data_IF_079015366727
#
_entry.id   IF_079015366727
#
_cell.length_a   1.000
_cell.length_b   1.000
_cell.length_c   1.000
_cell.angle_alpha   90.00
_cell.angle_beta   90.00
_cell.angle_gamma   90.00
#
_symmetry.space_group_name_H-M   'P 1'
#
loop_
_entity.id
_entity.type
_entity.pdbx_description
1 polymer ?
#
# COMPACT_ATOMS: atom_id res chain seq x y z
N UNK A 1 14.91 -21.04 -8.00
CA UNK A 1 13.82 -20.51 -8.92
C UNK A 1 13.67 -19.10 -8.35
N UNK A 2 14.31 -18.62 -7.26
CA UNK A 2 14.24 -17.40 -6.85
C UNK A 2 15.18 -16.18 -7.88
N UNK A 3 16.33 -16.55 -8.07
CA UNK A 3 17.57 -16.02 -8.74
C UNK A 3 16.60 -15.06 -10.08
N UNK A 4 15.66 -16.77 -10.58
CA UNK A 4 15.47 -16.35 -12.05
C UNK A 4 13.96 -15.44 -12.02
N UNK A 5 12.96 -16.03 -10.64
CA UNK A 5 11.93 -14.55 -10.89
C UNK A 5 12.97 -13.49 -10.44
N UNK A 6 13.49 -12.97 -10.05
CA UNK A 6 14.17 -11.45 -9.67
C UNK A 6 14.79 -11.00 -10.82
N UNK A 7 15.70 -11.95 -11.56
CA UNK A 7 15.88 -11.70 -13.13
C UNK A 7 14.78 -10.83 -14.26
N UNK A 8 13.83 -12.15 -14.14
CA UNK A 8 12.21 -12.12 -15.04
C UNK A 8 11.79 -10.36 -14.35
N UNK A 9 11.50 -10.15 -13.09
CA UNK A 9 10.97 -9.56 -12.30
C UNK A 9 11.20 -7.91 -12.76
N UNK A 10 12.91 -7.81 -12.31
CA UNK A 10 13.55 -6.87 -12.39
C UNK A 10 13.79 -6.39 -14.07
N UNK A 11 13.82 -7.15 -14.95
CA UNK A 11 13.28 -6.90 -16.40
C UNK A 11 11.52 -6.37 -17.00
N UNK A 12 10.79 -6.99 -16.34
CA UNK A 12 9.90 -6.27 -16.45
C UNK A 12 9.57 -4.92 -15.90
N UNK A 13 10.01 -4.43 -15.03
CA UNK A 13 10.11 -3.36 -14.29
C UNK A 13 10.98 -2.76 -15.64
N UNK A 14 11.77 -2.67 -16.25
CA UNK A 14 12.27 -1.83 -17.09
C UNK A 14 11.18 -1.93 -18.16
N UNK A 15 10.81 -2.73 -19.04
CA UNK A 15 10.47 -2.47 -20.14
C UNK A 15 8.62 -2.23 -20.41
N UNK A 16 8.27 -1.91 -19.19
CA UNK A 16 6.43 -2.05 -19.83
C UNK A 16 5.58 -0.51 -19.23
N UNK A 17 6.54 0.30 -18.63
CA UNK A 17 5.87 1.55 -18.05
C UNK A 17 5.23 1.44 -17.13
N UNK A 18 4.84 0.52 -16.38
CA UNK A 18 4.18 0.25 -15.11
C UNK A 18 4.74 0.89 -13.90
N UNK A 19 4.23 1.24 -13.05
CA UNK A 19 4.30 1.87 -11.86
C UNK A 19 4.63 0.43 -10.23
N UNK A 20 5.44 0.23 -10.13
CA UNK A 20 6.04 -0.79 -9.02
C UNK A 20 5.93 -0.17 -7.50
N UNK A 21 4.99 -0.72 -6.17
CA UNK A 21 4.93 -0.76 -5.25
C UNK A 21 5.85 -1.74 -4.92
N UNK A 22 6.73 -1.63 -3.91
CA UNK A 22 7.42 -2.92 -2.92
C UNK A 22 6.61 -3.08 -1.74
N UNK A 23 6.26 -3.91 -1.07
CA UNK A 23 5.48 -4.00 -0.37
C UNK A 23 6.67 -4.75 0.64
N UNK A 24 6.40 -4.07 2.20
CA UNK A 24 7.61 -4.59 2.81
C UNK A 24 6.68 -5.67 3.85
N UNK A 25 7.28 -6.80 4.26
CA UNK A 25 7.15 -7.19 5.47
C UNK A 25 5.93 -6.75 6.82
N UNK A 26 7.76 -5.88 7.36
CA UNK A 26 7.24 -4.76 8.52
C UNK A 26 7.68 -5.77 9.79
N UNK A 27 7.29 -5.15 10.82
CA UNK A 27 7.35 -5.93 12.31
C UNK A 27 5.60 -6.33 12.30
N UNK A 28 5.96 -7.85 12.59
CA UNK A 28 4.56 -8.16 12.82
C UNK A 28 5.04 -9.14 13.87
N UNK A 29 3.92 -9.76 15.02
CA UNK A 29 3.94 -10.61 15.69
C UNK A 29 3.42 -12.04 15.71
N UNK A 30 4.10 -12.75 16.00
CA UNK A 30 3.88 -14.21 15.58
C UNK A 30 3.18 -15.09 16.94
N UNK A 31 2.77 -16.55 16.53
CA UNK A 31 2.72 -17.72 17.06
C UNK A 31 4.13 -18.58 17.03
N UNK A 32 4.55 -18.82 17.53
CA UNK A 32 5.90 -19.36 17.51
C UNK A 32 6.02 -21.32 16.87
N UNK A 33 6.90 -22.03 16.79
CA UNK A 33 6.64 -23.74 16.11
C UNK A 33 5.62 -24.00 17.71
N UNK A 34 5.03 -25.34 17.05
CA UNK A 34 4.19 -26.13 17.65
C UNK A 34 5.15 -27.17 18.18
N UNK A 35 4.62 -28.32 18.85
CA UNK A 35 5.06 -29.83 19.12
C UNK A 35 4.72 -30.55 17.61
N UNK A 36 5.63 -31.17 17.51
CA UNK A 36 5.55 -32.27 16.21
C UNK A 36 5.13 -31.67 15.04
N UNK A 37 5.26 -30.07 14.87
CA UNK A 37 5.21 -29.19 13.49
C UNK A 37 3.44 -29.29 13.47
N UNK A 38 2.99 -29.70 14.49
CA UNK A 38 1.08 -30.14 13.93
C UNK A 38 0.37 -29.01 14.71
N UNK A 39 -0.49 -28.62 13.67
CA UNK A 39 -2.02 -27.67 14.51
C UNK A 39 -2.48 -28.31 15.35
N UNK A 40 -2.75 -27.57 16.76
CA UNK A 40 -3.29 -27.87 17.94
C UNK A 40 -4.79 -27.28 17.93
N UNK A 41 -5.36 -28.35 18.41
CA UNK A 41 -7.04 -27.97 18.63
C UNK A 41 -7.13 -26.70 20.12
N UNK A 42 -7.65 -25.78 20.07
CA UNK A 42 -7.73 -24.81 21.22
C UNK A 42 -9.27 -24.85 21.19
N UNK A 43 -9.69 -24.98 22.37
CA UNK A 43 -11.38 -25.20 23.24
C UNK A 43 -11.65 -24.23 23.76
N UNK A 44 -12.81 -23.37 23.41
CA UNK A 44 -13.56 -22.60 24.09
C UNK A 44 -13.25 -23.09 25.48
N UNK A 45 -13.18 -21.55 26.54
CA UNK A 45 -13.22 -21.96 28.13
C UNK A 45 -12.05 -22.98 28.67
N UNK A 46 -10.85 -22.62 27.73
CA UNK A 46 -10.06 -23.57 28.22
C UNK A 46 -8.85 -22.15 28.45
N UNK A 47 -7.87 -22.64 29.53
CA UNK A 47 -6.74 -22.07 29.96
C UNK A 47 -5.27 -21.94 28.96
N UNK A 48 -5.04 -21.30 28.71
CA UNK A 48 -3.47 -21.29 28.00
C UNK A 48 -2.59 -20.76 28.91
N UNK A 49 -1.62 -20.93 28.70
CA UNK A 49 -0.20 -20.07 28.73
C UNK A 49 0.33 -19.77 27.56
N UNK A 50 0.88 -18.21 27.64
CA UNK A 50 1.55 -17.63 26.44
C UNK A 50 2.90 -17.35 27.01
N UNK A 51 4.16 -17.81 26.33
CA UNK A 51 5.56 -17.43 26.77
C UNK A 51 5.78 -16.21 25.65
N UNK A 52 6.96 -15.90 26.16
CA UNK A 52 7.60 -15.05 25.65
C UNK A 52 9.56 -15.57 24.63
N UNK A 53 9.65 -16.51 25.54
CA UNK A 53 10.52 -17.52 25.01
C UNK A 53 10.17 -18.16 23.56
N UNK A 54 10.57 -17.60 22.51
CA UNK A 54 10.54 -17.80 21.13
C UNK A 54 10.54 -19.41 20.85
N UNK A 55 11.77 -19.73 21.55
CA UNK A 55 12.62 -21.17 21.13
C UNK A 55 11.56 -22.79 21.87
N UNK A 56 10.35 -21.89 22.22
CA UNK A 56 9.32 -23.03 22.73
C UNK A 56 9.13 -23.61 21.99
N UNK A 57 8.79 -25.34 21.59
CA UNK A 57 7.70 -25.34 20.75
C UNK A 57 6.07 -25.86 21.78
N UNK A 58 5.45 -25.09 20.96
CA UNK A 58 4.13 -24.72 21.87
C UNK A 58 3.06 -25.68 21.52
N UNK A 59 2.44 -26.69 22.56
CA UNK A 59 1.14 -27.39 22.75
C UNK A 59 -0.16 -26.93 22.93
N UNK A 60 -0.72 -27.60 23.31
CA UNK A 60 -2.49 -27.22 24.47
C UNK A 60 -2.57 -26.30 25.21
N UNK A 61 -1.45 -26.93 26.33
CA UNK A 61 -1.71 -25.91 27.13
C UNK A 61 -0.38 -24.47 27.18
N UNK A 62 0.75 -24.25 26.42
CA UNK A 62 1.43 -23.65 26.21
C UNK A 62 1.72 -23.13 24.93
N UNK A 63 1.83 -21.46 24.67
CA UNK A 63 2.37 -21.53 23.02
C UNK A 63 3.19 -19.89 23.55
N UNK A 64 3.75 -20.05 22.10
CA UNK A 64 5.20 -18.69 22.17
C UNK A 64 4.54 -17.83 21.17
N UNK A 65 4.84 -16.35 21.58
CA UNK A 65 4.80 -15.68 20.79
C UNK A 65 5.96 -14.71 20.43
N UNK A 66 6.43 -14.12 19.38
CA UNK A 66 7.36 -13.26 19.02
C UNK A 66 7.91 -11.85 19.80
N UNK A 67 6.85 -11.52 20.50
CA UNK A 67 6.91 -10.64 21.16
C UNK A 67 7.34 -10.12 22.46
N UNK A 68 8.59 -9.91 22.35
CA UNK A 68 9.44 -10.11 24.07
C UNK A 68 8.51 -9.21 25.50
N UNK A 69 8.00 -7.89 25.13
CA UNK A 69 7.79 -7.29 25.88
C UNK A 69 6.14 -7.71 25.99
N UNK A 70 5.69 -9.02 25.77
CA UNK A 70 3.71 -8.97 25.77
C UNK A 70 3.44 -9.17 27.53
N UNK A 71 4.32 -9.34 28.00
CA UNK A 71 3.70 -9.16 29.38
C UNK A 71 3.52 -7.80 30.20
N UNK A 72 4.60 -7.20 29.48
CA UNK A 72 4.33 -5.92 30.23
C UNK A 72 3.28 -4.58 29.30
N UNK A 73 2.71 -5.61 27.92
CA UNK A 73 2.26 -4.23 27.41
C UNK A 73 0.75 -4.73 27.14
N UNK A 74 0.45 -5.89 27.52
CA UNK A 74 -1.38 -6.38 27.50
C UNK A 74 -1.51 -6.41 29.17
N UNK A 75 -2.61 -6.46 29.36
CA UNK A 75 -2.93 -6.35 30.54
C UNK A 75 -4.45 -7.00 30.71
N UNK A 76 -4.43 -7.78 32.08
CA UNK A 76 -6.09 -8.76 32.45
C UNK A 76 -7.24 -7.72 31.98
N UNK A 77 -8.51 -8.23 31.39
CA UNK A 77 -9.50 -8.31 30.56
C UNK A 77 -9.22 -7.13 28.92
N UNK A 78 -8.10 -7.31 28.41
CA UNK A 78 -7.64 -7.34 26.99
C UNK A 78 -7.71 -8.43 26.10
N UNK A 79 -7.78 -8.59 24.76
CA UNK A 79 -8.01 -9.85 24.06
C UNK A 79 -6.89 -9.87 22.99
N UNK A 80 -6.17 -10.57 22.72
CA UNK A 80 -5.02 -11.19 21.64
C UNK A 80 -5.85 -11.87 20.62
N UNK A 81 -5.54 -11.30 19.58
CA UNK A 81 -6.49 -12.21 18.68
C UNK A 81 -5.05 -13.16 17.31
N UNK A 82 -5.34 -14.22 17.48
CA UNK A 82 -4.63 -14.80 16.13
C UNK A 82 -5.67 -15.50 15.06
N UNK A 83 -3.94 -15.31 14.08
CA UNK A 83 -4.40 -16.41 13.05
C UNK A 83 -5.98 -15.45 12.27
N UNK A 84 -5.54 -13.89 11.61
CA UNK A 84 -6.35 -13.35 11.24
C UNK A 84 -7.83 -13.07 12.06
N UNK A 85 -7.84 -13.22 13.06
CA UNK A 85 -8.55 -13.18 14.15
C UNK A 85 -9.53 -14.25 14.33
N UNK A 86 -9.58 -15.09 13.75
CA UNK A 86 -10.16 -16.62 13.59
C UNK A 86 -9.73 -17.16 15.45
N UNK A 87 -9.00 -16.76 16.04
CA UNK A 87 -8.72 -17.43 17.65
C UNK A 87 -8.33 -16.18 18.44
N UNK A 88 -9.80 -15.91 19.41
CA UNK A 88 -9.54 -15.14 20.54
C UNK A 88 -9.07 -15.22 21.76
N UNK A 89 -8.29 -14.49 22.52
CA UNK A 89 -7.68 -15.37 24.00
C UNK A 89 -8.20 -14.02 24.39
N UNK A 90 -8.67 -14.40 25.62
CA UNK A 90 -9.01 -13.10 26.86
C UNK A 90 -7.40 -13.29 27.58
N UNK A 91 -7.15 -12.29 27.88
CA UNK A 91 -6.08 -12.04 28.79
C UNK A 91 -6.40 -12.37 30.18
N UNK A 92 -6.28 -13.08 31.23
CA UNK A 92 -6.33 -13.26 32.52
C UNK A 92 -5.49 -12.76 33.32
N UNK A 93 -4.29 -12.78 33.34
CA UNK A 93 -3.08 -12.60 34.24
C UNK A 93 -1.57 -12.44 33.52
N UNK A 94 -0.85 -11.38 34.04
CA UNK A 94 0.20 -10.90 33.00
C UNK A 94 1.37 -11.34 34.34
N UNK A 95 2.68 -12.23 34.02
CA UNK A 95 3.66 -12.37 34.90
C UNK A 95 5.09 -11.60 33.92
N UNK A 96 5.50 -10.46 34.36
CA UNK A 96 6.50 -9.84 33.97
C UNK A 96 7.80 -10.49 34.21
N UNK A 97 7.92 -11.01 35.13
CA UNK A 97 9.25 -11.62 35.66
C UNK A 97 9.76 -12.83 34.58
N UNK A 98 8.45 -13.82 34.35
CA UNK A 98 8.36 -14.87 33.56
C UNK A 98 8.47 -14.94 32.03
N UNK A 99 8.00 -13.41 31.51
CA UNK A 99 7.53 -13.51 30.63
C UNK A 99 6.50 -14.24 30.03
N UNK A 100 5.35 -14.48 30.95
CA UNK A 100 4.17 -14.98 30.97
C UNK A 100 3.15 -14.79 30.63
N UNK A 101 1.76 -14.69 29.73
CA UNK A 101 0.79 -14.23 30.12
C UNK A 101 -0.29 -15.48 30.00
N UNK A 102 -1.51 -15.46 31.32
CA UNK A 102 -2.26 -16.31 31.12
C UNK A 102 -3.66 -16.09 30.25
N UNK A 103 -4.10 -16.85 29.63
CA UNK A 103 -5.29 -16.13 29.13
C UNK A 103 -6.52 -17.46 29.04
N UNK A 104 -7.37 -17.20 28.54
CA UNK A 104 -8.43 -17.76 28.14
C UNK A 104 -9.01 -17.88 26.88
N UNK A 105 -9.15 -18.99 26.16
CA UNK A 105 -9.81 -19.21 24.55
C UNK A 105 -11.53 -18.44 24.52
N UNK A 106 -11.15 -17.99 24.30
CA UNK A 106 -12.87 -17.39 23.76
C UNK A 106 -13.75 -17.92 22.96
N UNK A 107 -12.97 -18.85 21.98
CA UNK A 107 -13.67 -19.91 20.90
C UNK A 107 -12.82 -20.76 20.66
N UNK A 108 -13.19 -22.08 20.06
CA UNK A 108 -12.71 -23.24 19.24
C UNK A 108 -12.41 -23.21 18.18
N UNK A 109 -10.95 -23.18 18.05
CA UNK A 109 -9.86 -23.21 16.39
C UNK A 109 -8.97 -23.82 16.58
N UNK A 110 -8.31 -24.39 15.54
CA UNK A 110 -7.49 -25.00 15.28
C UNK A 110 -6.10 -23.71 14.94
N UNK A 111 -5.15 -23.66 15.66
CA UNK A 111 -3.85 -22.95 15.72
C UNK A 111 -2.80 -23.84 15.11
N UNK A 112 -2.33 -23.14 14.02
CA UNK A 112 -1.09 -23.62 13.17
C UNK A 112 0.05 -22.91 13.83
N UNK A 113 1.12 -22.79 13.22
CA UNK A 113 2.53 -22.24 13.10
C UNK A 113 2.45 -21.01 12.86
N UNK A 114 3.43 -20.39 13.41
CA UNK A 114 3.61 -19.00 12.72
C UNK A 114 2.44 -18.13 12.31
N UNK A 115 1.13 -17.99 13.16
CA UNK A 115 0.32 -17.53 12.41
C UNK A 115 0.42 -15.77 13.04
N UNK A 116 -0.24 -14.71 12.76
CA UNK A 116 0.01 -13.58 12.59
C UNK A 116 -0.64 -13.70 14.44
N UNK A 117 -0.64 -11.99 14.79
CA UNK A 117 -1.11 -12.30 16.22
C UNK A 117 -1.50 -10.56 16.16
N UNK A 118 -2.60 -10.15 16.39
CA UNK A 118 -2.29 -8.24 16.93
C UNK A 118 -3.48 -8.88 18.30
N UNK A 119 -3.12 -7.04 18.74
CA UNK A 119 -2.68 -6.77 20.21
C UNK A 119 -3.67 -5.40 20.51
N UNK A 120 -5.19 -5.24 20.28
CA UNK A 120 -5.88 -4.55 20.29
C UNK A 120 -5.73 -3.29 20.91
N UNK A 121 -5.70 -1.99 20.89
CA UNK A 121 -5.31 -0.85 21.88
C UNK A 121 -3.95 -1.22 22.59
N UNK A 122 -3.07 -2.17 22.29
CA UNK A 122 -1.88 -2.02 22.78
C UNK A 122 -0.88 -1.12 21.81
N UNK A 123 -0.17 -0.27 22.32
CA UNK A 123 0.83 0.57 21.84
C UNK A 123 2.09 -0.85 21.59
N UNK A 124 2.23 -1.15 20.77
CA UNK A 124 3.44 -2.40 20.40
C UNK A 124 4.76 -1.56 19.82
N UNK A 125 5.86 -1.93 20.59
CA UNK A 125 6.82 -1.35 20.84
C UNK A 125 8.03 -2.06 20.10
N UNK A 126 7.74 -2.42 18.69
CA UNK A 126 8.38 -2.91 17.66
C UNK A 126 9.02 -1.71 16.83
N UNK A 127 10.60 -1.92 16.64
CA UNK A 127 11.10 -1.44 15.36
C UNK A 127 10.39 -1.06 13.97
N UNK A 128 10.44 0.36 13.41
CA UNK A 128 10.36 0.69 11.85
C UNK A 128 10.10 -0.47 11.24
N UNK A 129 11.65 -0.99 11.20
CA UNK A 129 11.79 -1.64 9.56
C UNK A 129 12.53 -3.23 10.70
N UNK A 130 12.23 -4.58 9.78
CA UNK A 130 13.20 -5.35 10.60
C UNK A 130 14.45 -5.74 9.70
N UNK A 131 15.81 -5.87 9.83
CA UNK A 131 16.79 -6.23 9.61
C UNK A 131 16.55 -7.16 8.11
N UNK A 132 16.23 -7.46 7.84
CA UNK A 132 15.26 -8.17 6.92
C UNK A 132 14.85 -7.16 5.52
N UNK A 133 13.48 -6.40 6.45
CA UNK A 133 13.47 -5.35 5.24
C UNK A 133 14.29 -4.43 5.02
N UNK A 134 15.16 -3.99 5.95
CA UNK A 134 16.53 -2.80 5.30
C UNK A 134 16.96 -3.84 4.46
N UNK A 135 17.59 -4.99 4.38
CA UNK A 135 17.99 -6.22 3.39
C UNK A 135 17.39 -5.72 1.83
N UNK A 136 16.43 -6.01 2.55
CA UNK A 136 15.07 -6.48 0.93
C UNK A 136 14.86 -5.23 -0.07
N UNK A 137 15.05 -3.60 1.28
CA UNK A 137 15.28 -2.36 0.61
C UNK A 137 16.02 -2.13 -0.21
N UNK A 138 17.71 -2.16 0.21
CA UNK A 138 18.61 -1.55 -0.11
C UNK A 138 19.52 -2.70 -0.95
N UNK A 139 19.23 -4.38 -0.73
CA UNK A 139 20.40 -5.12 -1.83
C UNK A 139 19.13 -5.75 -3.12
N UNK A 140 17.94 -5.26 -2.75
CA UNK A 140 16.57 -5.58 -3.67
C UNK A 140 16.05 -4.40 -4.20
N UNK A 141 15.38 -3.92 -3.58
CA UNK A 141 14.42 -2.75 -3.90
C UNK A 141 14.90 -0.92 -5.01
N UNK A 142 16.03 -0.96 -4.05
CA UNK A 142 16.72 0.13 -4.67
C UNK A 142 17.82 -0.42 -5.98
N UNK A 143 18.91 -1.64 -5.87
CA UNK A 143 19.03 -1.88 -7.30
C UNK A 143 18.30 -2.32 -8.37
N UNK A 144 16.70 -2.43 -8.36
CA UNK A 144 15.77 -2.65 -9.05
C UNK A 144 14.78 -1.47 -9.46
N UNK A 145 15.04 -0.34 -8.87
CA UNK A 145 14.55 1.09 -9.19
C UNK A 145 13.02 0.62 -9.33
N UNK A 146 12.48 0.32 -7.79
CA UNK A 146 11.45 0.39 -7.43
C UNK A 146 10.78 1.60 -7.09
N UNK A 147 9.66 1.86 -7.68
CA UNK A 147 9.16 3.50 -7.54
C UNK A 147 8.86 3.80 -6.05
N UNK A 148 7.91 2.76 -5.54
CA UNK A 148 7.51 3.16 -4.22
C UNK A 148 7.19 2.26 -3.52
N UNK A 149 7.82 2.17 -2.00
CA UNK A 149 7.80 1.14 -0.85
C UNK A 149 6.87 1.80 0.02
N UNK A 150 5.71 0.32 -0.35
CA UNK A 150 4.42 0.54 0.73
C UNK A 150 5.08 -0.01 2.36
N UNK A 151 5.12 1.02 3.30
CA UNK A 151 5.52 0.58 4.56
C UNK A 151 4.71 -0.14 5.40
N UNK A 152 4.64 -1.19 6.20
CA UNK A 152 3.42 -1.72 6.66
C UNK A 152 3.77 -1.24 8.30
N UNK A 153 2.62 -1.05 8.64
CA UNK A 153 2.38 -1.34 10.43
C UNK A 153 3.15 0.15 10.95
N UNK A 154 3.10 1.49 10.20
CA UNK A 154 3.25 2.62 9.96
C UNK A 154 2.42 3.34 11.50
N UNK A 155 3.20 3.62 12.84
CA UNK A 155 2.48 4.19 14.05
C UNK A 155 2.77 5.67 14.20
N UNK A 156 3.48 6.29 13.47
CA UNK A 156 3.95 7.60 13.75
C UNK A 156 4.87 8.26 12.68
N UNK A 157 5.09 9.30 12.13
CA UNK A 157 5.69 10.36 11.16
C UNK A 157 7.24 10.06 11.04
N UNK A 158 7.46 9.73 12.29
CA UNK A 158 9.54 9.62 12.62
C UNK A 158 9.41 8.16 11.65
N UNK A 159 8.59 7.18 11.76
CA UNK A 159 8.73 6.21 10.91
C UNK A 159 9.42 6.06 9.59
N UNK A 160 8.36 7.24 8.66
CA UNK A 160 8.94 7.43 7.60
C UNK A 160 10.08 8.06 7.59
N UNK A 161 10.59 8.85 8.51
CA UNK A 161 11.60 9.88 8.72
C UNK A 161 13.10 9.07 8.89
N UNK A 162 12.85 7.16 9.23
CA UNK A 162 13.58 6.77 9.70
C UNK A 162 13.78 5.92 7.96
N UNK A 163 13.26 5.75 7.59
CA UNK A 163 12.77 5.14 6.07
C UNK A 163 14.20 5.87 5.10
N UNK A 164 13.16 7.13 5.13
CA UNK A 164 14.24 8.01 4.55
C UNK A 164 15.42 8.33 4.70
N UNK A 165 16.12 7.88 5.73
CA UNK A 165 17.30 8.33 6.35
C UNK A 165 18.05 6.64 5.87
N UNK A 166 17.48 5.76 5.69
CA UNK A 166 18.20 4.63 5.28
C UNK A 166 18.08 4.51 3.78
N UNK A 167 16.94 4.79 3.01
CA UNK A 167 17.30 5.27 1.69
C UNK A 167 18.32 6.31 0.95
N UNK A 168 18.74 7.17 2.04
CA UNK A 168 19.60 8.34 1.53
C UNK A 168 19.25 9.27 0.49
N UNK A 169 20.35 9.27 -0.56
CA UNK A 169 19.99 9.73 -2.17
C UNK A 169 19.42 9.20 -2.99
N UNK A 170 18.79 7.70 -2.31
CA UNK A 170 17.61 6.91 -3.20
C UNK A 170 16.12 7.13 -2.75
N UNK A 171 15.92 8.47 -1.95
CA UNK A 171 14.71 9.01 -1.20
C UNK A 171 14.22 10.16 -2.14
N UNK A 172 14.88 10.11 -3.07
CA UNK A 172 14.58 11.12 -4.26
C UNK A 172 13.68 10.92 -5.04
N UNK A 173 13.69 9.88 -5.35
CA UNK A 173 13.19 8.94 -6.69
C UNK A 173 12.50 7.63 -6.26
N UNK A 174 12.32 7.66 -4.82
CA UNK A 174 11.57 6.19 -4.43
C UNK A 174 10.01 7.10 -3.49
N UNK A 175 9.17 6.69 -3.87
CA UNK A 175 8.07 7.59 -2.75
C UNK A 175 7.86 6.34 -1.64
N UNK A 176 7.17 7.31 -0.34
CA UNK A 176 6.83 5.96 0.67
C UNK A 176 5.68 6.13 0.82
N UNK A 177 4.71 4.93 0.46
CA UNK A 177 3.38 4.75 1.29
C UNK A 177 3.63 4.15 2.57
N UNK A 178 2.54 4.89 3.55
CA UNK A 178 2.15 4.38 4.79
C UNK A 178 1.20 3.60 4.89
N UNK A 179 1.01 2.53 5.68
CA UNK A 179 -0.11 1.31 5.87
C UNK A 179 -0.49 1.76 7.31
N UNK A 180 -1.85 1.83 7.08
CA UNK A 180 -2.09 2.43 8.68
C UNK A 180 -3.15 1.10 8.76
N UNK A 181 -2.60 0.37 9.43
CA UNK A 181 -2.92 -0.81 10.26
C UNK A 181 -3.60 -1.06 11.52
N UNK A 182 -3.58 0.01 12.53
CA UNK A 182 -3.60 -0.68 13.80
C UNK A 182 -4.40 0.89 14.21
N UNK A 183 -4.45 0.78 15.58
CA UNK A 183 -4.91 1.79 15.94
C UNK A 183 -4.22 3.07 16.60
N UNK A 184 -2.92 2.58 16.89
CA UNK A 184 -2.27 3.96 16.77
C UNK A 184 -2.02 4.85 15.67
N UNK A 185 -1.77 4.20 14.21
CA UNK A 185 -1.59 5.08 12.79
C UNK A 185 -2.61 5.30 13.27
N UNK A 186 -4.00 5.27 12.94
CA UNK A 186 -5.24 6.04 13.35
C UNK A 186 -5.08 7.29 14.16
N UNK A 187 -4.84 7.34 15.37
CA UNK A 187 -4.92 8.21 16.28
C UNK A 187 -3.49 9.36 15.78
N UNK A 188 -2.50 8.96 15.05
CA UNK A 188 -1.31 9.84 15.34
C UNK A 188 -1.44 10.26 13.35
N UNK A 189 -2.41 9.94 12.59
CA UNK A 189 -2.60 10.01 11.02
C UNK A 189 -2.27 11.22 10.77
N UNK A 190 -2.65 12.08 11.19
CA UNK A 190 -2.29 13.80 10.51
C UNK A 190 -0.59 13.88 10.73
N UNK A 191 0.61 13.17 11.79
CA UNK A 191 1.41 12.95 11.88
C UNK A 191 2.28 12.16 10.76
N UNK A 192 1.72 11.28 11.06
CA UNK A 192 1.75 10.40 9.24
C UNK A 192 1.79 10.98 8.31
N UNK A 193 0.50 11.25 7.68
CA UNK A 193 0.20 12.02 6.94
C UNK A 193 1.11 13.33 6.57
N UNK A 194 1.53 14.21 7.40
CA UNK A 194 2.92 15.41 7.13
C UNK A 194 4.16 14.54 6.12
N UNK A 195 4.61 12.97 6.47
CA UNK A 195 6.08 12.82 6.19
C UNK A 195 5.75 11.46 5.30
N UNK A 196 4.34 10.89 4.64
CA UNK A 196 4.43 10.11 3.70
C UNK A 196 4.05 11.14 2.29
N UNK A 197 4.15 10.12 1.20
CA UNK A 197 4.09 10.75 -0.41
C UNK A 197 2.84 9.89 -0.44
N UNK A 198 2.07 9.05 0.23
CA UNK A 198 1.00 8.41 -0.15
C UNK A 198 0.42 7.49 0.96
N UNK A 199 -0.99 7.34 0.85
CA UNK A 199 -1.52 6.50 1.91
C UNK A 199 -2.11 5.08 1.40
N UNK A 200 -1.98 4.05 2.71
CA UNK A 200 -2.80 2.55 2.21
C UNK A 200 -3.93 2.53 3.60
N UNK A 201 -4.76 2.42 3.26
CA UNK A 201 -6.00 2.30 3.94
C UNK A 201 -6.41 0.59 3.81
N UNK A 202 -5.16 -0.02 4.93
CA UNK A 202 -5.50 -1.51 5.17
C UNK A 202 -6.31 -2.41 5.79
N UNK A 203 -7.50 -2.04 5.41
CA UNK A 203 -8.58 -2.74 6.19
C UNK A 203 -8.23 -4.14 6.52
N UNK A 204 -7.39 -5.06 6.08
CA UNK A 204 -7.68 -6.12 6.91
C UNK A 204 -7.28 -6.13 8.80
N UNK A 205 -5.59 -6.06 8.47
CA UNK A 205 -5.10 -5.40 9.91
C UNK A 205 -5.78 -4.38 10.43
N UNK A 206 -6.04 -3.39 9.85
CA UNK A 206 -6.78 -2.31 10.48
C UNK A 206 -8.36 -2.72 11.37
N UNK A 207 -8.90 -3.74 10.45
CA UNK A 207 -10.05 -4.27 11.03
C UNK A 207 -9.96 -5.39 12.08
N UNK A 208 -8.52 -6.05 12.59
CA UNK A 208 -8.18 -6.18 13.62
C UNK A 208 -7.87 -6.02 15.07
N UNK A 209 -7.57 -4.50 14.36
CA UNK A 209 -7.46 -3.67 15.46
C UNK A 209 -8.12 -2.68 16.40
N UNK A 210 -9.05 -2.03 15.76
CA UNK A 210 -10.46 -1.68 15.84
C UNK A 210 -11.86 -1.95 15.40
N UNK A 211 -12.91 -1.70 16.39
CA UNK A 211 -13.70 -2.43 16.25
C UNK A 211 -14.38 -2.10 14.58
N UNK A 212 -14.88 -3.24 13.75
CA UNK A 212 -15.29 -3.43 12.41
C UNK A 212 -16.21 -2.35 12.12
N UNK A 213 -16.98 -2.36 12.61
CA UNK A 213 -18.28 -1.12 12.74
C UNK A 213 -17.40 -0.12 12.72
N UNK A 214 -16.37 0.72 13.18
CA UNK A 214 -15.42 1.52 12.96
C UNK A 214 -14.75 2.08 11.65
N UNK A 215 -14.30 0.93 11.29
CA UNK A 215 -13.39 0.90 9.98
C UNK A 215 -14.36 1.75 8.63
N UNK A 216 -15.10 1.87 8.28
CA UNK A 216 -16.18 2.80 7.45
C UNK A 216 -15.52 4.45 8.13
N UNK A 217 -15.75 4.61 9.10
CA UNK A 217 -15.69 5.99 9.81
C UNK A 217 -14.05 6.28 9.55
N UNK A 218 -13.36 5.53 9.84
CA UNK A 218 -11.36 5.64 9.70
C UNK A 218 -11.57 5.89 8.14
N UNK A 219 -11.82 5.00 7.56
CA UNK A 219 -11.53 5.07 5.48
C UNK A 219 -11.74 6.83 5.09
N UNK A 220 -13.29 6.92 5.54
CA UNK A 220 -13.95 8.33 5.07
C UNK A 220 -12.96 9.78 5.60
N UNK A 221 -12.38 9.13 6.67
CA UNK A 221 -11.94 10.47 7.59
C UNK A 221 -10.14 10.30 6.68
N UNK A 222 -9.90 9.59 6.74
CA UNK A 222 -8.66 9.29 6.18
C UNK A 222 -8.15 9.83 4.75
N UNK A 223 -9.31 9.15 3.72
CA UNK A 223 -9.34 9.30 2.66
C UNK A 223 -9.63 11.17 2.14
N UNK A 224 -10.62 11.64 3.51
CA UNK A 224 -10.86 13.08 3.14
C UNK A 224 -9.66 13.69 3.69
N UNK A 225 -8.96 13.29 4.57
CA UNK A 225 -7.74 14.45 4.62
C UNK A 225 -6.88 14.14 3.93
N UNK A 226 -6.16 12.98 2.98
CA UNK A 226 -5.22 12.95 1.64
C UNK A 226 -6.05 13.64 1.26
N UNK A 227 -7.16 13.77 0.33
CA UNK A 227 -7.94 14.33 -0.21
C UNK A 227 -7.32 16.13 -0.30
N UNK A 228 -7.32 16.51 1.33
CA UNK A 228 -7.06 17.85 1.31
C UNK A 228 -5.73 18.16 1.20
N UNK A 229 -4.71 17.18 1.27
CA UNK A 229 -3.18 17.52 1.60
C UNK A 229 -2.70 17.43 0.13
N UNK A 230 -3.52 17.02 -0.65
CA UNK A 230 -3.24 16.63 -2.37
C UNK A 230 -2.55 15.03 -2.24
N UNK A 231 -2.33 13.99 -1.15
CA UNK A 231 -1.72 13.19 -1.30
C UNK A 231 -2.59 11.58 -1.53
N UNK A 232 -2.18 11.20 -2.78
CA UNK A 232 -2.52 10.13 -3.08
C UNK A 232 -3.04 8.95 -1.83
N UNK A 233 -4.21 8.23 -2.07
CA UNK A 233 -5.14 7.54 -1.00
C UNK A 233 -5.11 6.12 -1.72
N UNK A 234 -5.02 4.81 -1.07
CA UNK A 234 -5.19 3.94 -1.45
C UNK A 234 -6.09 3.05 -0.50
N UNK A 235 -7.44 2.61 -1.19
CA UNK A 235 -8.17 1.72 -0.13
C UNK A 235 -7.71 0.17 -0.62
N UNK A 236 -7.35 -0.35 0.17
CA UNK A 236 -7.05 -2.19 0.01
C UNK A 236 -7.88 -2.69 0.75
N UNK A 237 -7.42 -4.63 0.55
CA UNK A 237 -8.06 -5.54 1.37
C UNK A 237 -9.83 -5.73 0.92
N UNK A 238 -9.83 -6.74 1.09
CA UNK A 238 -11.02 -7.68 0.48
C UNK A 238 -12.21 -6.81 0.22
N UNK A 239 -11.53 -6.03 -1.19
CA UNK A 239 -12.49 -4.67 -1.82
C UNK A 239 -13.46 -6.13 -2.33
N UNK A 240 -13.11 -6.62 -3.74
CA UNK A 240 -13.63 -7.92 -4.34
C UNK A 240 -13.44 -9.35 -3.92
N UNK A 241 -13.03 -9.78 -2.86
CA UNK A 241 -12.78 -11.00 -2.05
C UNK A 241 -13.39 -12.11 -2.82
N UNK A 242 -14.75 -12.60 -2.63
CA UNK A 242 -15.20 -13.44 -3.08
C UNK A 242 -15.05 -13.93 -4.69
N UNK A 243 -14.22 -13.04 -5.31
CA UNK A 243 -13.95 -13.10 -6.86
C UNK A 243 -12.47 -13.66 -6.80
N UNK A 244 -12.13 -14.52 -5.61
CA UNK A 244 -11.11 -16.15 -5.32
C UNK A 244 -11.78 -16.79 -6.07
N UNK A 245 -12.38 -16.90 -5.59
CA UNK A 245 -13.89 -18.23 -6.27
C UNK A 245 -15.00 -18.19 -7.23
N UNK A 246 -14.79 -17.10 -7.29
CA UNK A 246 -16.50 -16.57 -7.96
C UNK A 246 -16.16 -16.28 -9.43
N UNK A 247 -16.36 -16.38 -10.32
CA UNK A 247 -16.21 -15.05 -11.54
C UNK A 247 -16.68 -13.69 -11.72
N UNK A 248 -17.72 -13.97 -10.38
CA UNK A 248 -18.73 -12.73 -10.12
C UNK A 248 -18.50 -12.30 -8.75
N UNK A 249 -18.34 -10.76 -8.55
CA UNK A 249 -18.50 -10.33 -7.19
C UNK A 249 -19.75 -9.98 -6.14
N UNK A 250 -19.66 -9.78 -5.08
CA UNK A 250 -21.39 -9.79 -4.20
C UNK A 250 -21.67 -8.36 -4.77
N UNK A 251 -23.25 -7.65 -4.39
CA UNK A 251 -23.80 -6.43 -4.39
C UNK A 251 -22.56 -6.19 -3.58
N UNK A 252 -22.13 -6.57 -2.04
CA UNK A 252 -21.28 -5.96 -1.03
C UNK A 252 -20.51 -5.40 -1.62
N UNK A 253 -19.25 -6.37 -2.24
CA UNK A 253 -18.12 -5.96 -2.61
C UNK A 253 -18.16 -4.80 -3.78
N UNK A 254 -19.18 -4.55 -4.79
CA UNK A 254 -19.32 -4.22 -5.74
C UNK A 254 -19.76 -2.95 -5.31
N UNK A 255 -20.26 -2.72 -3.98
CA UNK A 255 -20.52 -1.45 -3.63
C UNK A 255 -19.93 -0.77 -2.67
N UNK A 256 -18.66 -1.89 -1.95
CA UNK A 256 -17.50 -1.29 -1.53
C UNK A 256 -16.85 -0.48 -2.22
N UNK A 257 -16.47 -0.83 -3.38
CA UNK A 257 -15.55 -0.67 -4.50
C UNK A 257 -15.84 0.64 -4.79
N UNK A 258 -17.28 1.01 -4.87
CA UNK A 258 -18.14 1.95 -5.48
C UNK A 258 -17.76 3.42 -4.78
N UNK A 259 -18.43 3.37 -3.64
CA UNK A 259 -18.28 3.82 -2.22
C UNK A 259 -16.86 4.29 -1.87
N UNK A 260 -15.76 3.72 -1.82
CA UNK A 260 -14.23 4.00 -1.70
C UNK A 260 -13.92 5.10 -2.69
N UNK A 261 -14.38 5.25 -4.24
CA UNK A 261 -14.28 6.18 -4.94
C UNK A 261 -15.23 7.08 -4.73
N UNK A 262 -16.00 7.28 -4.39
CA UNK A 262 -17.02 8.49 -3.99
C UNK A 262 -16.21 9.32 -3.23
N UNK A 263 -15.92 8.64 -2.49
CA UNK A 263 -14.95 8.67 -1.17
C UNK A 263 -13.81 9.74 -1.43
N UNK A 264 -13.54 9.62 -2.46
CA UNK A 264 -12.18 10.23 -3.18
C UNK A 264 -11.34 9.24 -2.89
N UNK A 265 -11.35 8.08 -3.00
CA UNK A 265 -9.94 6.87 -3.15
C UNK A 265 -8.99 7.52 -4.86
N UNK A 266 -7.75 7.39 -4.57
CA UNK A 266 -7.37 7.17 -6.02
C UNK A 266 -7.26 5.85 -6.76
N UNK A 267 -6.41 4.95 -5.78
CA UNK A 267 -6.45 3.57 -6.19
C UNK A 267 -7.49 3.02 -5.02
N UNK A 268 -7.80 1.59 -6.19
CA UNK A 268 -8.15 0.29 -5.28
C UNK A 268 -7.28 -0.80 -5.06
N UNK A 269 -7.15 -1.38 -4.64
CA UNK A 269 -6.09 -2.54 -4.66
C UNK A 269 -6.58 -4.00 -4.28
N UNK A 270 -5.90 -4.64 -5.32
CA UNK A 270 -6.60 -6.04 -5.36
C UNK A 270 -5.68 -6.99 -4.59
N UNK A 271 -5.78 -7.95 -3.78
CA UNK A 271 -5.41 -8.77 -2.77
C UNK A 271 -4.98 -10.15 -3.54
N UNK A 272 -5.80 -10.72 -2.46
CA UNK A 272 -5.34 -12.29 -2.84
C UNK A 272 -6.33 -12.71 -4.02
N UNK A 273 -7.34 -11.69 -4.63
CA UNK A 273 -8.00 -11.87 -5.77
C UNK A 273 -7.48 -12.01 -6.68
N UNK A 274 -5.64 -11.61 -6.85
CA UNK A 274 -5.27 -10.98 -8.35
C UNK A 274 -3.99 -11.62 -8.07
N UNK A 275 -3.68 -12.36 -6.74
CA UNK A 275 -2.55 -13.27 -6.63
C UNK A 275 -2.63 -14.39 -6.81
N UNK A 276 -3.82 -14.95 -6.32
CA UNK A 276 -4.33 -16.57 -5.92
C UNK A 276 -5.60 -17.16 -6.75
N UNK A 277 -5.90 -15.74 -7.14
CA UNK A 277 -7.69 -16.12 -7.47
C UNK A 277 -7.84 -16.64 -8.61
N UNK A 278 -9.05 -17.71 -8.80
CA UNK A 278 -9.34 -18.58 -9.95
C UNK A 278 -9.46 -17.71 -10.78
N UNK A 279 -9.97 -16.17 -10.93
CA UNK A 279 -10.51 -14.96 -11.79
C UNK A 279 -9.56 -13.83 -11.99
N UNK A 280 -8.05 -13.73 -11.92
CA UNK A 280 -7.38 -12.46 -11.90
C UNK A 280 -7.31 -11.40 -13.11
N UNK A 281 -8.02 -11.90 -14.24
CA UNK A 281 -8.13 -10.67 -15.13
C UNK A 281 -9.69 -10.09 -15.27
N UNK A 282 -10.42 -10.94 -15.02
CA UNK A 282 -11.95 -10.59 -14.53
C UNK A 282 -12.03 -9.50 -13.11
N UNK A 283 -11.08 -9.92 -12.19
CA UNK A 283 -10.93 -9.06 -11.08
C UNK A 283 -10.63 -7.54 -11.58
N UNK A 284 -9.90 -7.79 -12.28
CA UNK A 284 -9.15 -6.02 -12.80
C UNK A 284 -10.06 -5.87 -14.01
N UNK A 285 -10.97 -6.14 -14.73
CA UNK A 285 -12.05 -5.98 -15.54
C UNK A 285 -13.12 -6.19 -15.13
N UNK A 286 -13.84 -5.18 -14.17
CA UNK A 286 -15.07 -6.03 -13.71
C UNK A 286 -16.14 -6.00 -15.29
N UNK A 287 -15.90 -7.33 -15.73
CA UNK A 287 -16.89 -7.51 -17.14
C UNK A 287 -18.15 -6.54 -17.51
N UNK A 288 -18.23 -5.63 -17.85
CA UNK A 288 -18.98 -4.45 -18.15
C UNK A 288 -18.84 -2.91 -18.40
N UNK A 289 -17.67 -2.64 -17.57
CA UNK A 289 -16.87 -1.17 -17.74
C UNK A 289 -17.74 -0.49 -16.57
N UNK A 290 -19.06 -0.56 -16.53
CA UNK A 290 -20.79 0.03 -16.07
C UNK A 290 -20.25 0.62 -14.62
N UNK A 291 -19.20 -0.41 -13.85
CA UNK A 291 -19.45 0.15 -12.16
C UNK A 291 -18.03 1.24 -12.29
N UNK A 292 -16.84 1.03 -13.18
CA UNK A 292 -15.61 1.55 -13.82
C UNK A 292 -16.37 3.51 -14.37
N UNK A 293 -17.01 3.20 -15.10
CA UNK A 293 -17.43 4.03 -15.78
C UNK A 293 -18.83 4.93 -14.47
N UNK A 294 -19.30 4.36 -13.79
CA UNK A 294 -20.31 5.20 -13.04
C UNK A 294 -19.48 5.75 -11.65
N UNK A 295 -18.06 4.90 -11.35
CA UNK A 295 -17.41 5.79 -10.30
C UNK A 295 -16.41 6.82 -11.17
N UNK A 296 -16.23 6.46 -12.44
CA UNK A 296 -15.36 7.65 -13.35
C UNK A 296 -16.45 8.90 -13.06
N UNK A 297 -17.54 8.54 -13.56
CA UNK A 297 -18.63 9.59 -13.00
C UNK A 297 -18.28 10.79 -11.97
N UNK A 298 -17.92 10.01 -11.17
CA UNK A 298 -17.95 11.22 -9.68
C UNK A 298 -16.50 11.88 -9.37
N UNK A 299 -15.73 11.99 -10.27
CA UNK A 299 -14.61 13.06 -10.21
C UNK A 299 -12.91 12.72 -11.28
N UNK A 300 -12.57 13.39 -12.07
CA UNK A 300 -12.90 14.46 -12.67
C UNK A 300 -14.09 14.61 -13.86
N UNK A 301 -14.34 15.39 -14.22
CA UNK A 301 -15.41 15.11 -15.99
C UNK A 301 -14.28 15.12 -16.77
N UNK A 302 -13.11 15.61 -16.94
CA UNK A 302 -12.21 15.13 -17.89
C UNK A 302 -10.61 14.67 -17.77
N UNK A 303 -9.95 14.02 -18.45
CA UNK A 303 -9.09 13.11 -18.06
C UNK A 303 -7.74 14.20 -18.14
N UNK A 304 -6.67 14.37 -17.23
CA UNK A 304 -5.42 15.02 -17.28
C UNK A 304 -4.22 14.21 -18.39
N UNK A 305 -3.50 14.54 -18.84
CA UNK A 305 -2.66 14.24 -19.58
C UNK A 305 -1.44 14.85 -18.84
N UNK A 306 -0.35 14.00 -18.35
CA UNK A 306 0.67 14.52 -17.48
C UNK A 306 1.77 14.23 -18.47
N UNK A 307 2.49 15.17 -18.98
CA UNK A 307 3.76 15.36 -20.00
C UNK A 307 4.76 15.83 -19.11
N UNK A 308 5.92 13.98 -18.95
CA UNK A 308 7.15 13.86 -18.89
C UNK A 308 8.06 14.02 -19.84
N UNK A 309 8.79 15.29 -19.67
CA UNK A 309 9.94 15.54 -21.09
C UNK A 309 11.16 15.14 -19.96
N UNK A 310 12.05 14.37 -20.39
CA UNK A 310 13.26 13.99 -20.07
C UNK A 310 14.26 15.34 -20.69
N UNK A 311 15.17 15.66 -19.38
CA UNK A 311 16.16 16.15 -19.60
C UNK A 311 17.55 15.75 -19.92
N UNK A 312 17.80 15.75 -21.15
CA UNK A 312 19.32 15.56 -21.56
C UNK A 312 20.20 16.31 -20.99
N UNK A 313 21.80 15.33 -20.48
CA UNK A 313 23.06 16.49 -20.16
C UNK A 313 24.15 15.37 -20.83
N UNK A 314 24.76 16.46 -21.28
CA UNK A 314 26.12 16.32 -22.22
C UNK A 314 27.12 16.68 -21.51
N UNK A 315 28.03 16.00 -20.97
CA UNK A 315 29.14 16.79 -20.46
C UNK A 315 30.30 15.76 -21.69
N UNK A 316 31.58 16.60 -22.23
CA UNK A 316 32.05 16.43 -23.05
C UNK A 316 32.25 14.98 -23.68
N UNK A 317 31.70 13.79 -23.12
CA UNK A 317 32.08 12.61 -23.72
C UNK A 317 30.89 11.60 -23.21
N UNK A 318 29.73 12.04 -22.25
CA UNK A 318 28.68 11.09 -21.78
C UNK A 318 27.65 11.66 -21.87
N UNK A 319 26.29 11.12 -22.69
CA UNK A 319 24.98 11.71 -22.52
C UNK A 319 24.46 10.33 -21.67
N UNK A 320 23.68 11.30 -20.75
CA UNK A 320 22.35 10.85 -19.69
C UNK A 320 21.33 11.29 -19.92
N UNK A 321 19.93 10.54 -19.54
CA UNK A 321 18.61 11.15 -20.03
C UNK A 321 18.11 10.95 -18.77
N UNK A 322 17.43 12.22 -18.03
CA UNK A 322 16.49 12.23 -16.61
C UNK A 322 15.57 10.96 -16.85
N UNK A 323 14.93 10.88 -15.97
CA UNK A 323 14.27 9.08 -15.16
C UNK A 323 13.05 9.75 -15.62
N UNK A 324 12.01 8.43 -16.22
CA UNK A 324 11.26 8.07 -16.12
C UNK A 324 10.10 8.08 -14.95
N UNK A 325 10.74 7.65 -14.04
CA UNK A 325 10.00 7.49 -12.35
C UNK A 325 9.05 8.37 -12.31
N UNK A 326 9.04 9.63 -12.60
CA UNK A 326 7.84 10.77 -12.30
C UNK A 326 6.98 10.48 -13.15
N UNK A 327 6.84 10.28 -14.55
CA UNK A 327 5.64 9.31 -15.53
C UNK A 327 4.78 8.56 -14.43
N UNK A 328 5.73 7.65 -14.08
CA UNK A 328 5.31 6.14 -13.53
C UNK A 328 4.24 6.67 -12.19
N UNK A 329 5.26 7.63 -11.51
CA UNK A 329 4.78 7.89 -10.17
C UNK A 329 3.29 8.64 -10.49
N UNK A 330 2.60 9.36 -11.57
CA UNK A 330 1.75 10.05 -11.59
C UNK A 330 0.82 8.64 -11.69
N UNK A 331 0.88 7.64 -11.89
CA UNK A 331 0.03 6.23 -12.10
C UNK A 331 -0.92 6.43 -10.72
N UNK A 332 -0.30 6.57 -9.49
CA UNK A 332 -0.72 6.30 -8.23
C UNK A 332 -2.20 7.78 -8.03
N UNK A 333 -1.80 8.85 -8.59
CA UNK A 333 -2.69 9.71 -8.64
C UNK A 333 -4.01 9.57 -9.26
N UNK A 334 -5.36 9.93 -8.98
CA UNK A 334 -6.59 9.77 -9.73
C UNK A 334 -6.29 10.37 -10.76
N UNK A 335 -6.79 9.92 -12.29
CA UNK A 335 -6.88 10.76 -13.56
C UNK A 335 -5.98 11.43 -13.85
N UNK A 336 -4.21 11.06 -13.69
CA UNK A 336 -3.35 11.09 -14.60
C UNK A 336 -3.27 10.44 -15.25
N UNK A 337 -2.82 10.71 -16.73
CA UNK A 337 -2.32 9.62 -17.98
C UNK A 337 -1.31 10.23 -17.96
N UNK A 338 -0.01 9.56 -17.25
CA UNK A 338 1.39 9.51 -17.94
C UNK A 338 1.50 9.37 -19.83
N UNK A 339 2.26 10.71 -20.07
CA UNK A 339 2.44 10.35 -21.27
C UNK A 339 4.03 10.72 -21.49
N UNK A 340 5.20 10.19 -22.11
CA UNK A 340 6.24 10.24 -22.25
C UNK A 340 6.40 11.11 -23.36
N UNK A 341 6.96 12.06 -23.62
CA UNK A 341 7.71 12.73 -24.54
C UNK A 341 9.18 12.33 -25.00
N UNK A 342 9.73 11.62 -25.86
CA UNK A 342 10.93 11.32 -26.16
C UNK A 342 11.83 12.68 -26.97
N UNK A 343 11.77 13.95 -26.44
CA UNK A 343 12.95 14.74 -26.60
C UNK A 343 12.65 15.22 -28.56
N UNK A 344 13.59 16.57 -28.22
CA UNK A 344 14.10 17.06 -29.55
C UNK A 344 15.40 17.56 -28.93
N UNK A 345 16.16 16.97 -30.19
CA UNK A 345 17.82 17.47 -29.43
C UNK A 345 18.12 19.15 -29.89
N UNK A 346 17.46 19.94 -30.70
CA UNK A 346 17.19 21.23 -31.11
C UNK A 346 16.69 22.03 -30.83
N UNK A 347 15.96 21.95 -29.56
CA UNK A 347 15.31 22.85 -29.13
C UNK A 347 15.64 23.92 -28.02
N UNK A 348 15.20 25.18 -28.14
CA UNK A 348 15.49 26.05 -27.33
C UNK A 348 14.06 25.45 -25.96
N UNK A 349 14.33 26.01 -24.63
CA UNK A 349 13.45 25.68 -23.85
C UNK A 349 11.87 25.78 -24.01
N UNK A 350 11.88 26.90 -24.91
CA UNK A 350 9.78 27.45 -25.24
C UNK A 350 9.78 26.77 -26.34
N UNK A 351 10.84 26.27 -27.99
CA UNK A 351 10.61 25.77 -28.69
C UNK A 351 9.88 24.21 -28.45
N UNK A 352 10.78 23.27 -27.43
CA UNK A 352 10.62 22.39 -26.39
C UNK A 352 9.14 22.08 -26.00
N UNK A 353 8.54 23.18 -25.25
CA UNK A 353 7.69 23.29 -24.59
C UNK A 353 6.39 23.35 -25.54
N UNK A 354 6.94 23.83 -26.50
CA UNK A 354 5.33 23.95 -27.66
C UNK A 354 5.02 22.84 -28.27
N UNK A 355 6.41 22.13 -28.91
CA UNK A 355 6.63 20.72 -29.44
C UNK A 355 5.46 19.49 -28.78
N UNK A 356 5.78 19.77 -27.28
CA UNK A 356 5.60 18.86 -25.71
C UNK A 356 4.02 18.90 -26.03
N UNK A 357 3.29 20.14 -25.80
CA UNK A 357 2.08 20.76 -25.98
C UNK A 357 1.15 20.18 -26.86
N UNK A 358 1.88 20.31 -28.18
CA UNK A 358 0.98 19.55 -29.65
C UNK A 358 1.51 18.02 -29.97
N UNK A 359 2.61 17.33 -28.81
CA UNK A 359 2.07 16.09 -28.89
C UNK A 359 1.16 15.42 -27.61
N UNK A 360 1.41 16.28 -26.79
CA UNK A 360 -0.18 15.77 -25.77
C UNK A 360 -1.14 15.98 -26.43
N UNK A 361 -1.42 16.81 -26.93
CA UNK A 361 -2.45 16.86 -28.24
C UNK A 361 -3.07 15.95 -28.86
N UNK A 362 -2.31 15.65 -29.57
CA UNK A 362 -2.29 14.31 -30.67
C UNK A 362 -2.32 13.02 -30.16
N UNK A 363 -1.70 12.98 -28.72
CA UNK A 363 -1.68 12.05 -27.83
C UNK A 363 -2.97 11.79 -27.67
N UNK A 364 -3.57 12.98 -27.00
CA UNK A 364 -5.11 12.89 -27.02
C UNK A 364 -6.39 12.61 -27.49
N UNK A 365 -5.60 13.21 -28.98
CA UNK A 365 -6.88 13.05 -30.32
C UNK A 365 -6.66 10.59 -30.55
N UNK A 366 -5.21 10.59 -30.49
CA UNK A 366 -5.26 8.74 -30.56
C UNK A 366 -5.91 8.24 -29.74
N UNK A 367 -5.86 8.72 -28.59
CA UNK A 367 -6.68 8.09 -27.50
C UNK A 367 -8.14 8.30 -26.90
N UNK A 368 -8.55 9.36 -28.08
CA UNK A 368 -10.09 9.96 -28.27
C UNK A 368 -10.14 10.32 -26.79
N UNK A 369 -9.96 10.93 -26.35
CA UNK A 369 -9.71 11.85 -24.82
C UNK A 369 -10.00 13.05 -25.34
N UNK A 370 -10.07 14.26 -26.71
CA UNK A 370 -10.28 15.14 -27.08
C UNK A 370 -10.37 14.94 -29.10
N UNK A 371 -11.18 15.91 -29.23
CA UNK A 371 -11.36 15.84 -30.72
C UNK A 371 -10.94 17.49 -31.22
N UNK A 372 -11.07 17.29 -33.04
CA UNK A 372 -10.64 18.82 -33.29
C UNK A 372 -12.17 19.36 -32.78
N UNK A 373 -11.29 21.26 -32.35
CA UNK A 373 -12.82 21.93 -31.89
C UNK A 373 -12.63 22.06 -30.07
N UNK A 374 -12.62 20.79 -29.88
CA UNK A 374 -12.29 20.79 -27.73
C UNK A 374 -11.18 22.08 -27.73
N UNK A 375 -11.68 22.34 -26.18
CA UNK A 375 -10.65 23.12 -25.63
C UNK A 375 -9.99 22.47 -24.83
N UNK A 376 -8.66 22.50 -25.34
CA UNK A 376 -7.84 22.04 -23.84
C UNK A 376 -7.31 22.88 -22.96
N UNK A 377 -6.69 22.61 -21.59
CA UNK A 377 -6.04 23.66 -20.45
C UNK A 377 -4.71 22.82 -20.71
N UNK A 378 -3.59 23.71 -21.31
CA UNK A 378 -2.27 23.43 -21.05
C UNK A 378 -1.94 24.35 -19.18
N UNK A 379 -1.00 23.32 -18.21
CA UNK A 379 -0.29 23.65 -17.45
C UNK A 379 0.95 23.92 -17.71
N UNK A 380 1.99 25.24 -17.46
CA UNK A 380 3.03 24.49 -17.61
C UNK A 380 3.85 25.37 -16.52
N UNK A 381 5.43 25.24 -16.72
CA UNK A 381 6.21 25.94 -15.68
C UNK A 381 7.12 26.07 -16.53
N UNK A 382 7.67 27.56 -16.65
CA UNK A 382 8.83 27.98 -17.70
C UNK A 382 9.91 28.54 -16.27
N UNK A 383 10.84 28.12 -15.91
CA UNK A 383 11.57 28.42 -14.73
C UNK A 383 10.94 28.35 -13.52
N UNK A 384 11.00 29.68 -12.70
CA UNK A 384 9.97 29.51 -11.20
C UNK A 384 8.43 30.56 -12.28
N UNK A 385 8.17 30.33 -13.19
CA UNK A 385 6.68 30.76 -13.56
C UNK A 385 5.81 29.83 -13.60
N UNK A 386 4.43 29.71 -13.25
CA UNK A 386 3.66 28.97 -13.96
C UNK A 386 2.75 29.70 -14.56
N UNK A 387 2.35 29.25 -15.88
CA UNK A 387 1.66 29.21 -17.21
C UNK A 387 0.56 28.69 -17.28
N UNK A 388 -0.60 29.49 -17.74
CA UNK A 388 -1.64 28.61 -17.91
C UNK A 388 -2.29 29.24 -19.29
N UNK A 389 -2.48 28.08 -20.72
CA UNK A 389 -2.84 28.18 -21.80
C UNK A 389 -3.93 27.79 -22.06
N UNK A 390 -4.94 28.38 -22.94
CA UNK A 390 -6.09 27.68 -23.24
C UNK A 390 -6.34 27.39 -25.11
N UNK A 391 -6.02 26.66 -25.63
CA UNK A 391 -6.02 25.67 -26.35
C UNK A 391 -6.54 25.28 -27.09
N UNK A 392 -7.47 25.55 -28.72
CA UNK A 392 -8.61 24.99 -29.71
C UNK A 392 -7.95 23.42 -30.07
N UNK A 393 -8.20 22.25 -29.70
CA UNK A 393 -7.01 21.40 -30.65
C UNK A 393 -7.78 21.11 -31.88
N UNK A 394 -6.34 21.36 -32.82
CA UNK A 394 -6.53 21.35 -34.50
C UNK A 394 -6.71 20.42 -34.91
#
# INVERSE_FOLDING_TARGET
>A
MYKLRQIYFGCLIKLTGLFFIFLIKGPEIRTGFLKDGKPIQLKQGQEITISTDYDLQGDEETICMSYKKLAEDVNPGMVILCADGTISLLVLSCDTENGTVRCRCENSAMLGERKNVNLPGVVVDLPTLTEKDKEDIMKWGVPNQIDMIALSFVRKGSDLVQVRKLLGDHAKNILLMSKVENQEGVANFDDILVNSDAFMIARGDLGMEIPIEKIFLAQKVMIYKCNIQGKPVVTATQMLESMIKSPRPTRAEATDVANAVLDGTDCVMLSGETAAGAYPELARIMQGGSTARLVAKYRPGMPILSVVVPEMKTDFFDWSCSDESPARHSLIFRGLIPVLYAGSARASHDESTEEAIEFATQHGKEKQLCKTGDSVVALLRVGNASLIKILTVK
#
